data_IF_933813150468
#
_entry.id   IF_933813150468
#
_cell.length_a   1.000
_cell.length_b   1.000
_cell.length_c   1.000
_cell.angle_alpha   90.00
_cell.angle_beta   90.00
_cell.angle_gamma   90.00
#
_symmetry.space_group_name_H-M   'P 1'
#
loop_
_entity.id
_entity.type
_entity.pdbx_description
1 polymer ?
#
# COMPACT_ATOMS: atom_id res chain seq x y z
N UNK A 1 15.11 -8.99 6.10
CA UNK A 1 14.67 -10.05 5.09
C UNK A 1 13.28 -10.63 5.05
N UNK A 2 12.29 -10.66 6.07
CA UNK A 2 11.10 -10.87 5.80
C UNK A 2 9.92 -9.88 5.34
N UNK A 3 10.48 -8.99 5.76
CA UNK A 3 9.58 -7.54 5.23
C UNK A 3 9.46 -7.45 3.21
N UNK A 4 10.56 -7.63 2.88
CA UNK A 4 10.68 -7.36 1.22
C UNK A 4 10.21 -8.85 0.60
N UNK A 5 10.60 -9.99 1.51
CA UNK A 5 9.96 -11.03 0.52
C UNK A 5 8.48 -11.31 0.71
N UNK A 6 7.70 -10.50 2.06
CA UNK A 6 6.11 -9.77 2.01
C UNK A 6 5.99 -9.41 0.82
N UNK A 7 6.71 -8.22 0.51
CA UNK A 7 6.31 -7.57 -0.73
C UNK A 7 6.06 -8.23 -1.79
N UNK A 8 6.81 -9.08 -2.23
CA UNK A 8 7.44 -9.99 -3.46
C UNK A 8 5.95 -10.72 -3.48
N UNK A 9 5.25 -11.17 -2.20
CA UNK A 9 4.44 -12.13 -2.52
C UNK A 9 3.26 -11.29 -2.88
N UNK A 10 3.32 -9.87 -2.27
CA UNK A 10 1.71 -8.98 -2.20
C UNK A 10 2.20 -8.72 -3.46
N UNK A 11 2.86 -8.23 -4.54
CA UNK A 11 3.15 -8.09 -6.02
C UNK A 11 3.01 -9.34 -7.01
N UNK A 12 3.54 -10.40 -6.68
CA UNK A 12 2.60 -11.46 -7.29
C UNK A 12 1.34 -11.19 -7.25
N UNK A 13 0.70 -11.25 -6.16
CA UNK A 13 -0.99 -11.38 -5.68
C UNK A 13 -1.87 -10.55 -6.61
N UNK A 14 -0.71 -9.15 -6.42
CA UNK A 14 -1.32 -7.75 -7.59
C UNK A 14 -1.54 -8.54 -9.28
N UNK A 15 -0.23 -8.99 -9.21
CA UNK A 15 -0.39 -9.28 -11.10
C UNK A 15 -1.07 -10.62 -11.19
N UNK A 16 -1.29 -11.68 -10.36
CA UNK A 16 -2.39 -12.65 -10.76
C UNK A 16 -4.04 -11.95 -10.99
N UNK A 17 -4.29 -11.22 -10.12
CA UNK A 17 -5.68 -9.91 -10.07
C UNK A 17 -5.18 -9.63 -11.93
N UNK A 18 -4.57 -8.93 -11.30
CA UNK A 18 -4.03 -7.97 -13.04
C UNK A 18 -4.15 -8.77 -14.25
N UNK A 19 -3.97 -9.87 -14.09
CA UNK A 19 -3.84 -10.64 -15.38
C UNK A 19 -5.55 -11.40 -15.28
N UNK A 20 -6.36 -11.72 -14.12
CA UNK A 20 -7.99 -11.91 -14.74
C UNK A 20 -8.35 -11.04 -14.94
N UNK A 21 -8.32 -9.26 -14.84
CA UNK A 21 -8.50 -7.82 -14.98
C UNK A 21 -8.60 -7.39 -16.39
N UNK A 22 -7.66 -7.71 -17.05
CA UNK A 22 -7.09 -7.50 -18.50
C UNK A 22 -8.15 -8.39 -19.06
N UNK A 23 -8.53 -9.21 -19.13
CA UNK A 23 -9.50 -9.77 -20.55
C UNK A 23 -10.94 -9.43 -20.20
N UNK A 24 -10.99 -8.63 -18.55
CA UNK A 24 -12.35 -8.06 -18.46
C UNK A 24 -12.64 -6.09 -18.75
N UNK A 25 -13.99 -6.02 -19.10
CA UNK A 25 -14.02 -4.63 -19.35
C UNK A 25 -13.66 -3.98 -18.09
N UNK A 26 -13.12 -2.75 -18.25
CA UNK A 26 -13.06 -2.10 -16.94
C UNK A 26 -15.05 -1.63 -15.74
N UNK A 27 -14.56 -1.60 -14.74
CA UNK A 27 -15.32 -1.04 -13.75
C UNK A 27 -15.68 0.44 -13.68
N UNK A 28 -14.45 1.39 -13.67
CA UNK A 28 -13.83 2.24 -13.68
C UNK A 28 -12.58 2.87 -14.29
N UNK A 29 -12.23 4.02 -14.58
CA UNK A 29 -11.11 4.51 -14.55
C UNK A 29 -10.05 4.71 -14.07
N UNK A 30 -9.05 3.33 -13.73
CA UNK A 30 -7.93 3.85 -12.96
C UNK A 30 -7.30 4.89 -12.24
N UNK A 31 -7.62 6.19 -11.49
CA UNK A 31 -6.80 6.85 -11.34
C UNK A 31 -6.21 6.46 -10.01
N UNK A 32 -6.71 6.18 -8.74
CA UNK A 32 -6.68 6.31 -7.30
C UNK A 32 -5.86 5.08 -7.21
N UNK A 33 -5.92 3.94 -7.74
CA UNK A 33 -5.00 2.39 -7.73
C UNK A 33 -3.64 2.65 -7.99
N UNK A 34 -3.49 3.46 -9.10
CA UNK A 34 -2.17 3.92 -9.44
C UNK A 34 -1.53 5.06 -8.85
N UNK A 35 -1.82 5.79 -8.41
CA UNK A 35 -1.46 6.80 -7.47
C UNK A 35 -1.29 6.29 -6.04
N UNK A 36 -2.05 5.39 -5.80
CA UNK A 36 -1.46 4.62 -4.08
C UNK A 36 -0.47 3.78 -4.18
N UNK A 37 -0.52 3.11 -5.38
CA UNK A 37 0.68 2.22 -5.50
C UNK A 37 1.83 2.94 -5.96
N UNK A 38 2.32 4.54 -6.62
CA UNK A 38 3.11 4.93 -6.76
C UNK A 38 3.54 5.61 -4.87
N UNK A 39 2.58 5.86 -4.13
CA UNK A 39 2.61 6.08 -2.80
C UNK A 39 3.70 5.21 -1.56
N UNK A 40 3.24 4.02 -2.45
CA UNK A 40 3.70 2.59 -1.52
C UNK A 40 4.68 2.25 -2.03
N UNK A 41 5.22 2.33 -3.65
CA UNK A 41 6.55 2.23 -4.03
C UNK A 41 7.08 3.48 -3.53
N UNK A 42 7.36 4.54 -3.36
CA UNK A 42 8.10 5.72 -2.36
C UNK A 42 7.99 5.61 -1.28
N UNK A 43 7.39 5.47 -0.73
CA UNK A 43 7.51 4.56 0.69
C UNK A 43 8.59 3.15 1.34
N UNK A 44 8.17 2.65 0.43
CA UNK A 44 9.24 1.34 0.03
C UNK A 44 10.54 1.53 0.01
N UNK A 45 10.78 2.73 -1.13
CA UNK A 45 12.10 3.19 -1.53
C UNK A 45 12.67 4.11 -0.14
N UNK A 46 11.92 5.05 0.38
CA UNK A 46 12.73 5.58 1.28
C UNK A 46 12.70 4.85 2.48
N UNK A 47 11.68 3.81 2.76
CA UNK A 47 12.32 3.16 3.72
C UNK A 47 13.53 2.15 3.78
N UNK A 48 13.80 2.14 2.73
CA UNK A 48 15.13 1.05 2.40
C UNK A 48 16.35 2.07 2.42
N UNK A 49 15.88 3.20 2.11
CA UNK A 49 17.49 3.91 2.10
C UNK A 49 17.61 4.81 3.44
N UNK A 50 16.00 4.81 4.20
CA UNK A 50 16.12 5.28 5.76
C UNK A 50 16.50 4.23 6.61
N UNK A 51 16.62 3.10 6.00
CA UNK A 51 17.54 1.35 6.86
C UNK A 51 18.67 1.57 6.76
N UNK A 52 19.55 1.54 5.20
CA UNK A 52 20.99 1.82 4.77
C UNK A 52 21.97 2.90 5.36
N UNK A 53 20.97 4.58 5.82
CA UNK A 53 21.86 5.59 6.04
C UNK A 53 21.71 5.61 7.41
N UNK A 54 20.40 4.94 8.28
CA UNK A 54 19.80 5.05 9.63
C UNK A 54 19.09 6.45 9.67
N UNK A 55 18.76 6.97 8.64
CA UNK A 55 17.89 8.58 8.73
C UNK A 55 16.64 8.06 9.59
N UNK A 56 16.48 8.69 10.92
CA UNK A 56 15.70 8.67 11.05
C UNK A 56 14.21 9.56 11.11
N UNK A 57 14.58 11.00 10.35
CA UNK A 57 13.64 11.62 10.02
C UNK A 57 12.83 11.48 9.06
N UNK A 58 13.86 10.57 7.76
CA UNK A 58 13.41 9.88 6.38
C UNK A 58 12.33 8.85 6.62
N UNK A 59 12.82 8.39 7.94
CA UNK A 59 11.70 7.16 8.55
C UNK A 59 10.75 7.88 9.34
N UNK A 60 10.73 8.47 10.16
CA UNK A 60 9.29 9.26 10.19
C UNK A 60 8.62 9.59 9.27
N UNK A 61 8.73 10.42 7.84
CA UNK A 61 8.52 10.63 6.87
C UNK A 61 7.65 9.26 6.34
N UNK A 62 8.49 8.21 6.18
CA UNK A 62 7.89 7.11 5.82
C UNK A 62 6.82 6.65 6.77
N UNK A 63 6.88 6.79 8.24
CA UNK A 63 5.75 6.28 8.94
C UNK A 63 4.50 7.42 8.68
N UNK A 64 4.42 8.51 8.78
CA UNK A 64 3.48 9.83 8.26
C UNK A 64 2.94 9.42 7.35
N UNK A 65 3.55 8.72 5.77
CA UNK A 65 2.59 9.11 4.30
C UNK A 65 1.79 7.29 4.51
N UNK A 66 2.10 6.85 5.04
CA UNK A 66 1.20 5.16 5.49
C UNK A 66 -0.52 6.25 5.97
N UNK A 67 -0.81 6.90 6.32
CA UNK A 67 -2.23 7.47 6.43
C UNK A 67 -2.85 7.47 5.27
N UNK A 68 -1.85 8.23 4.17
CA UNK A 68 -2.32 8.56 2.63
C UNK A 68 -2.66 7.40 2.14
N UNK A 69 -1.73 6.64 2.50
CA UNK A 69 -2.38 4.81 1.85
C UNK A 69 -3.47 4.27 2.18
N UNK A 70 -3.60 4.56 3.52
CA UNK A 70 -4.74 3.98 4.39
C UNK A 70 -5.95 4.72 3.70
N UNK A 71 -5.79 6.31 3.73
CA UNK A 71 -7.15 6.97 3.67
C UNK A 71 -8.01 6.87 2.12
N UNK A 72 -6.86 6.65 1.09
CA UNK A 72 -6.74 5.71 -0.44
C UNK A 72 -7.40 4.60 -0.63
N UNK A 73 -6.93 3.63 0.12
CA UNK A 73 -7.55 2.23 0.45
C UNK A 73 -9.03 2.45 0.76
N UNK A 74 -9.26 3.16 1.64
CA UNK A 74 -10.76 3.27 2.45
C UNK A 74 -11.35 4.05 1.27
N UNK A 75 -11.39 4.77 0.44
CA UNK A 75 -11.91 5.49 -0.58
C UNK A 75 -12.15 4.72 -1.63
N UNK A 76 -11.22 3.81 -2.85
CA UNK A 76 -11.23 2.93 -3.27
C UNK A 76 -12.67 1.80 -2.53
N UNK A 77 -12.57 1.48 -1.85
CA UNK A 77 -13.10 0.60 -1.06
C UNK A 77 -14.88 0.70 -1.09
N UNK A 78 -14.75 2.21 -0.85
CA UNK A 78 -16.37 3.14 -0.73
C UNK A 78 -16.84 3.04 -2.13
N UNK A 79 -16.29 3.94 -3.45
CA UNK A 79 -16.24 3.83 -4.89
C UNK A 79 -16.56 2.74 -5.45
N UNK A 80 -16.00 1.37 -5.04
CA UNK A 80 -16.20 0.27 -5.80
C UNK A 80 -17.53 -0.59 -4.91
N UNK A 81 -17.93 -0.04 -3.77
CA UNK A 81 -19.13 -0.71 -2.89
C UNK A 81 -20.54 0.17 -4.06
N UNK A 82 -20.08 1.58 -4.43
CA UNK A 82 -21.12 2.04 -4.91
C UNK A 82 -21.45 1.63 -6.61
N UNK A 83 -20.31 1.33 -7.07
CA UNK A 83 -20.58 0.43 -8.25
C UNK A 83 -20.94 -1.20 -7.97
N UNK A 84 -20.97 -1.44 -7.04
CA UNK A 84 -21.24 -2.50 -6.96
C UNK A 84 -22.89 -2.61 -7.04
N UNK A 85 -23.23 -1.71 -6.20
CA UNK A 85 -24.73 -1.41 -5.74
C UNK A 85 -25.87 -1.18 -6.90
N UNK A 86 -24.77 0.30 -7.99
CA UNK A 86 -25.61 -0.07 -8.97
C UNK A 86 -26.10 -0.47 -10.13
N UNK A 87 -24.21 -1.74 -10.15
CA UNK A 87 -24.63 -2.73 -11.05
C UNK A 87 -24.17 -4.07 -10.47
N UNK A 88 -24.60 -5.06 -10.56
CA UNK A 88 -24.30 -6.38 -10.03
C UNK A 88 -22.91 -7.35 -10.99
N UNK A 89 -23.21 -6.54 -12.09
CA UNK A 89 -22.22 -7.83 -13.20
C UNK A 89 -20.92 -7.01 -13.00
N UNK A 90 -20.69 -5.54 -11.80
CA UNK A 90 -19.25 -5.17 -11.79
C UNK A 90 -18.65 -6.28 -10.51
N UNK A 91 -19.57 -6.72 -9.72
CA UNK A 91 -18.85 -7.23 -8.55
C UNK A 91 -17.61 -7.94 -8.61
N UNK A 92 -17.68 -8.85 -9.75
CA UNK A 92 -16.23 -10.00 -9.57
C UNK A 92 -14.87 -8.97 -9.86
N UNK A 93 -15.06 -8.09 -10.49
CA UNK A 93 -14.34 -7.06 -10.58
C UNK A 93 -13.85 -6.27 -10.05
N UNK A 94 -15.00 -5.87 -8.93
CA UNK A 94 -14.71 -4.86 -8.16
C UNK A 94 -13.85 -5.01 -7.32
N UNK A 95 -14.54 -6.69 -6.17
CA UNK A 95 -13.81 -7.42 -5.73
C UNK A 95 -12.54 -7.66 -5.92
N UNK A 96 -11.91 -7.63 -6.99
CA UNK A 96 -10.53 -8.14 -7.58
C UNK A 96 -9.72 -6.28 -7.45
N UNK A 97 -10.62 -5.78 -7.47
CA UNK A 97 -10.06 -3.86 -7.69
C UNK A 97 -9.56 -3.50 -6.35
N UNK A 98 -10.83 -4.60 -5.31
CA UNK A 98 -10.39 -3.94 -3.70
C UNK A 98 -9.27 -5.60 -3.30
N UNK A 99 -9.17 -5.93 -4.14
CA UNK A 99 -8.02 -7.03 -3.23
C UNK A 99 -6.63 -6.02 -4.14
N UNK A 100 -6.73 -5.79 -5.02
CA UNK A 100 -5.00 -4.83 -5.76
C UNK A 100 -5.20 -4.01 -4.47
N UNK A 101 -5.62 -3.06 -4.38
CA UNK A 101 -5.78 -1.79 -2.98
C UNK A 101 -5.37 -2.94 -1.54
N UNK A 102 -5.98 -3.65 -0.96
CA UNK A 102 -5.31 -4.45 -0.43
C UNK A 102 -3.93 -4.23 0.01
N UNK A 103 -3.49 -5.16 -1.19
CA UNK A 103 -1.93 -5.30 -1.31
C UNK A 103 -1.25 -4.27 -1.37
N UNK A 104 -1.28 -3.37 -2.23
CA UNK A 104 -0.64 -2.09 -2.07
C UNK A 104 -0.64 -1.62 -0.80
N UNK A 105 -1.91 -1.69 0.11
CA UNK A 105 -1.66 -0.87 1.57
C UNK A 105 -0.41 -1.58 2.40
N UNK A 106 -0.68 -3.05 1.97
CA UNK A 106 -0.09 -4.21 2.97
C UNK A 106 1.39 -4.19 2.56
N UNK A 107 1.63 -3.72 1.14
CA UNK A 107 3.02 -2.74 0.55
C UNK A 107 3.41 -1.97 1.54
N UNK A 108 3.02 -0.66 2.12
CA UNK A 108 2.98 0.31 1.90
C UNK A 108 3.18 -0.23 3.97
N UNK A 109 2.48 -0.90 4.17
CA UNK A 109 2.92 -1.34 5.89
C UNK A 109 4.15 -2.09 6.07
N UNK A 110 4.43 -2.58 5.16
CA UNK A 110 5.70 -3.20 5.34
C UNK A 110 6.83 -2.23 5.16
N UNK A 111 6.56 -1.06 4.26
CA UNK A 111 7.71 -0.32 4.25
C UNK A 111 7.54 0.71 5.74
N UNK A 112 6.68 0.95 6.31
CA UNK A 112 6.22 1.28 7.74
C UNK A 112 6.64 0.73 8.88
N UNK A 113 6.77 -0.81 8.70
CA UNK A 113 7.51 -1.61 9.39
C UNK A 113 9.06 -1.61 9.43
N UNK A 114 9.44 -0.76 8.27
CA UNK A 114 11.03 -1.38 8.14
C UNK A 114 11.50 0.26 8.71
N UNK A 115 10.92 1.32 8.26
CA UNK A 115 10.73 2.87 9.11
C UNK A 115 10.78 2.59 10.57
N UNK A 116 9.73 1.70 11.37
CA UNK A 116 9.73 1.85 12.56
C UNK A 116 11.50 0.94 13.18
N UNK A 117 11.36 -0.11 12.55
CA UNK A 117 12.64 -0.69 12.74
C UNK A 117 14.44 0.60 12.68
N UNK A 118 14.16 1.14 11.67
CA UNK A 118 15.17 2.32 11.80
C UNK A 118 15.14 3.48 13.13
N UNK A 119 14.02 3.77 13.39
CA UNK A 119 13.99 4.07 14.35
C UNK A 119 14.35 3.59 15.99
N UNK A 120 14.18 2.54 15.87
CA UNK A 120 14.29 1.62 16.65
C UNK A 120 16.09 0.98 16.73
N UNK A 121 16.10 0.78 16.10
CA UNK A 121 17.78 0.80 15.85
C UNK A 121 19.06 1.63 15.88
N UNK A 122 18.54 2.85 15.77
CA UNK A 122 19.24 4.15 16.01
C UNK A 122 18.67 4.86 17.22
N UNK A 123 17.98 5.27 17.67
CA UNK A 123 17.30 5.76 18.91
C UNK A 123 16.63 4.93 20.11
N UNK A 124 16.80 3.21 20.35
CA UNK A 124 16.62 2.43 21.00
C UNK A 124 15.22 2.86 21.40
N UNK A 125 14.06 3.88 21.07
CA UNK A 125 12.81 3.74 20.95
C UNK A 125 11.72 3.41 20.04
N UNK A 126 10.31 3.48 20.25
CA UNK A 126 9.41 3.07 19.02
C UNK A 126 8.86 4.35 18.64
N UNK A 127 8.65 4.52 17.14
CA UNK A 127 8.31 5.25 16.67
C UNK A 127 6.97 5.72 17.30
N UNK A 128 6.00 5.13 17.49
CA UNK A 128 4.78 5.10 17.80
C UNK A 128 4.82 6.71 19.26
N UNK A 129 5.91 6.73 19.65
CA UNK A 129 6.55 7.74 20.64
C UNK A 129 6.27 8.81 20.05
N UNK A 130 5.88 9.11 18.73
CA UNK A 130 6.16 10.66 18.15
C UNK A 130 4.76 10.69 17.17
N UNK A 131 3.93 11.84 17.31
CA UNK A 131 2.99 11.94 16.85
C UNK A 131 2.96 11.90 15.17
N UNK A 132 1.31 10.95 14.81
CA UNK A 132 1.07 10.42 12.84
C UNK A 132 0.85 11.93 12.59
#
# INVERSE_FOLDING_TARGET
>A
VSDLERVADHAVSIAKASQYLSTKSMVKPLIDIPRMAEIAQNMLKDGLNAYFSGDVELAKEVWARDKTVDDLDEQIFRELLTFMMEDPHTISRAIHLIFVSNNIERIADHATNLAERVVYIVNGERIKNYSK
#
